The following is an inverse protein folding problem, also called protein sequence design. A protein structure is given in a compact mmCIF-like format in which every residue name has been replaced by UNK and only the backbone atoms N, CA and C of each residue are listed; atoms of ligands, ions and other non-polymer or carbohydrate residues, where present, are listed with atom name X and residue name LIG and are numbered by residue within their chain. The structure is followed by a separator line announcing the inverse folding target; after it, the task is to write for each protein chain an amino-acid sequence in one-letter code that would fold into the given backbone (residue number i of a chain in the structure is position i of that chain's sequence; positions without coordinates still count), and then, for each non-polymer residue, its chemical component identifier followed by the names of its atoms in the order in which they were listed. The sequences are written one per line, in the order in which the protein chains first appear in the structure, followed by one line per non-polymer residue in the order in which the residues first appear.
data_IF_530342839420
#
_entry.id   IF_530342839420
#
_cell.length_a   1.000
_cell.length_b   1.000
_cell.length_c   1.000
_cell.angle_alpha   90.00
_cell.angle_beta   90.00
_cell.angle_gamma   90.00
#
_symmetry.space_group_name_H-M   'P 1'
#
loop_
_entity.id
_entity.type
_entity.pdbx_description
1 polymer ?
#
# COMPACT_ATOMS: atom_id res chain seq x y z
N UNK A 1 4.95 -8.92 -2.38
CA UNK A 1 3.88 -10.10 -2.75
C UNK A 1 2.54 -9.77 -2.46
N UNK A 2 2.49 -10.04 -1.50
CA UNK A 2 1.10 -10.41 -0.84
C UNK A 2 0.45 -9.26 -0.95
N UNK A 3 0.80 -8.12 -0.44
CA UNK A 3 0.16 -6.52 -0.52
C UNK A 3 -0.50 -6.69 -2.10
N UNK A 4 0.27 -6.62 -3.26
CA UNK A 4 -0.05 -7.10 -4.49
C UNK A 4 -0.97 -8.06 -4.51
N UNK A 5 -1.23 -9.24 -4.06
CA UNK A 5 -2.13 -10.18 -4.61
C UNK A 5 -3.91 -9.21 -3.88
N UNK A 6 -3.08 -8.90 -2.78
CA UNK A 6 -4.64 -8.61 -1.60
C UNK A 6 -5.32 -7.02 -2.84
N UNK A 7 -4.34 -6.08 -3.20
CA UNK A 7 -4.61 -4.99 -4.15
C UNK A 7 -5.27 -5.79 -5.40
N UNK A 8 -5.10 -6.70 -6.25
CA UNK A 8 -5.28 -7.29 -6.92
C UNK A 8 -6.79 -7.68 -6.90
N UNK A 9 -7.02 -8.78 -5.84
CA UNK A 9 -8.14 -8.95 -5.39
C UNK A 9 -9.13 -7.96 -5.37
N UNK A 10 -8.71 -6.41 -4.63
CA UNK A 10 -9.62 -5.63 -4.41
C UNK A 10 -9.85 -4.99 -5.00
N UNK A 11 -8.82 -4.25 -6.24
CA UNK A 11 -9.69 -3.66 -7.38
C UNK A 11 -9.73 -4.18 -8.65
N UNK A 12 -9.70 -5.58 -8.47
CA UNK A 12 -9.50 -6.44 -10.14
C UNK A 12 -10.82 -7.33 -9.76
N UNK A 13 -11.16 -7.98 -8.68
CA UNK A 13 -11.66 -9.48 -8.38
C UNK A 13 -13.22 -9.07 -7.31
N UNK A 14 -13.67 -7.50 -7.32
CA UNK A 14 -14.76 -7.54 -6.52
C UNK A 14 -14.52 -7.42 -5.14
N UNK A 15 -13.08 -7.44 -4.64
CA UNK A 15 -13.03 -7.67 -3.56
C UNK A 15 -13.41 -6.82 -2.12
N UNK A 16 -13.44 -5.19 -2.98
CA UNK A 16 -13.65 -3.84 -2.10
C UNK A 16 -15.29 -3.80 -1.72
N UNK A 17 -16.22 -5.45 -2.28
CA UNK A 17 -17.87 -5.39 -1.47
C UNK A 17 -17.37 -5.99 0.19
N UNK A 18 -16.26 -6.45 0.29
CA UNK A 18 -16.08 -7.25 1.29
C UNK A 18 -14.57 -6.90 2.48
N UNK A 19 -13.85 -6.24 1.92
CA UNK A 19 -12.55 -5.47 2.48
C UNK A 19 -12.94 -4.32 2.64
N UNK A 20 -13.15 -4.02 4.15
CA UNK A 20 -13.66 -2.39 4.40
C UNK A 20 -11.73 -1.75 4.32
N UNK A 21 -10.93 -2.17 4.70
CA UNK A 21 -9.40 -2.24 5.09
C UNK A 21 -8.81 -2.86 4.55
N UNK A 22 -7.63 -2.71 3.70
CA UNK A 22 -6.96 -3.17 3.53
C UNK A 22 -5.29 -2.49 4.10
N UNK A 23 -4.28 -3.01 4.70
CA UNK A 23 -3.03 -3.23 5.80
C UNK A 23 -2.37 -3.66 4.42
N UNK A 24 -1.18 -2.84 3.90
CA UNK A 24 0.23 -3.56 3.80
C UNK A 24 1.55 -2.73 3.95
N UNK A 25 2.44 -3.70 4.30
CA UNK A 25 3.74 -3.42 5.08
C UNK A 25 4.56 -3.74 4.16
N UNK A 26 5.46 -2.24 3.43
CA UNK A 26 6.41 -2.49 2.51
C UNK A 26 6.57 -3.27 1.54
N UNK A 27 5.08 -3.34 0.74
CA UNK A 27 4.16 -3.81 -0.36
C UNK A 27 5.21 -2.91 -1.51
N UNK A 28 5.25 -3.47 -2.39
CA UNK A 28 6.31 -3.07 -3.74
C UNK A 28 5.14 -2.50 -4.91
N UNK A 29 4.43 -1.58 -4.55
CA UNK A 29 3.30 -1.33 -5.36
C UNK A 29 3.36 -0.65 -6.14
N UNK A 30 4.80 -0.16 -6.80
CA UNK A 30 4.94 0.26 -8.17
C UNK A 30 6.21 -0.56 -8.28
N UNK A 31 6.72 -1.95 -8.13
CA UNK A 31 7.58 -2.80 -8.40
C UNK A 31 8.98 -2.07 -7.29
N UNK A 32 9.48 -2.60 -7.64
CA UNK A 32 11.12 -2.78 -7.09
C UNK A 32 12.49 -3.59 -8.21
N UNK A 33 13.21 -2.58 -7.98
CA UNK A 33 14.36 -3.03 -8.36
C UNK A 33 15.57 -4.28 -8.36
N UNK A 34 15.42 -4.72 -6.41
CA UNK A 34 15.99 -5.74 -6.51
C UNK A 34 14.73 -7.28 -6.74
N UNK A 35 14.21 -6.76 -7.56
CA UNK A 35 13.33 -8.21 -8.31
C UNK A 35 14.30 -8.80 -9.63
N UNK A 36 15.42 -7.90 -10.22
CA UNK A 36 16.18 -7.73 -11.74
C UNK A 36 17.27 -8.95 -10.74
N UNK A 37 17.59 -8.82 -9.17
CA UNK A 37 18.41 -10.06 -8.72
C UNK A 37 18.15 -11.49 -8.93
N UNK A 38 16.90 -11.72 -9.35
CA UNK A 38 16.22 -13.29 -9.53
C UNK A 38 15.39 -13.36 -10.40
N UNK A 39 15.93 -14.02 -11.31
CA UNK A 39 14.95 -14.76 -12.41
C UNK A 39 14.15 -15.89 -12.40
N UNK A 40 13.19 -15.11 -11.37
CA UNK A 40 11.81 -16.55 -10.87
C UNK A 40 10.20 -15.50 -11.73
N UNK A 41 9.39 -16.18 -11.90
CA UNK A 41 8.31 -15.69 -12.29
C UNK A 41 7.89 -14.63 -11.57
N UNK A 42 8.01 -14.93 -10.26
CA UNK A 42 7.41 -14.52 -9.28
C UNK A 42 7.86 -12.79 -9.14
N UNK A 43 9.56 -13.02 -8.98
CA UNK A 43 10.12 -11.58 -9.26
C UNK A 43 10.31 -11.17 -10.38
N UNK A 44 9.96 -11.37 -11.76
CA UNK A 44 9.38 -10.43 -12.65
C UNK A 44 8.27 -9.69 -12.77
N UNK A 45 6.89 -10.11 -12.33
CA UNK A 45 5.99 -9.99 -11.70
C UNK A 45 6.16 -8.12 -10.52
N UNK A 46 7.05 -8.81 -9.95
CA UNK A 46 7.72 -7.21 -8.78
C UNK A 46 8.47 -6.06 -9.38
N UNK A 47 8.79 -6.50 -11.04
CA UNK A 47 9.56 -5.30 -11.45
C UNK A 47 8.91 -4.51 -12.31
N UNK A 48 9.40 -3.42 -11.88
CA UNK A 48 8.66 -1.80 -12.06
C UNK A 48 8.26 -1.99 -13.89
N UNK A 49 7.04 -1.64 -14.34
CA UNK A 49 6.29 -1.89 -15.40
C UNK A 49 5.96 -3.21 -15.98
N UNK A 50 6.54 -4.11 -14.82
CA UNK A 50 5.54 -5.67 -14.94
C UNK A 50 3.79 -5.63 -15.69
N UNK A 51 3.23 -6.20 -16.37
CA UNK A 51 2.10 -6.87 -16.49
C UNK A 51 1.12 -6.56 -15.53
N UNK A 52 1.37 -7.10 -14.64
CA UNK A 52 1.08 -7.14 -13.11
C UNK A 52 0.36 -5.78 -12.54
N UNK A 53 1.69 -4.79 -12.47
CA UNK A 53 2.07 -3.54 -12.00
C UNK A 53 1.04 -2.81 -13.19
N UNK A 54 1.37 -2.88 -14.21
CA UNK A 54 0.69 -1.98 -15.33
C UNK A 54 -0.87 -2.18 -15.24
N UNK A 55 -1.43 -3.12 -14.75
CA UNK A 55 -2.65 -3.83 -15.11
C UNK A 55 -3.84 -2.76 -13.39
N UNK A 56 -2.43 -3.33 -12.37
CA UNK A 56 -2.57 -2.43 -11.33
C UNK A 56 -2.87 -1.19 -11.18
N UNK A 57 -2.49 -0.52 -12.32
CA UNK A 57 -2.57 1.10 -12.29
C UNK A 57 -3.58 1.65 -13.53
N UNK A 58 -4.09 0.86 -14.04
CA UNK A 58 -5.30 1.41 -14.64
C UNK A 58 -6.45 2.19 -13.69
N UNK A 59 -7.97 2.41 -14.60
CA UNK A 59 -8.40 2.71 -13.70
C UNK A 59 -9.18 2.15 -13.33
N UNK A 60 -9.87 2.39 -11.67
CA UNK A 60 -10.92 1.87 -10.87
C UNK A 60 -12.10 2.44 -11.44
N UNK A 61 -13.39 1.82 -11.21
CA UNK A 61 -14.43 2.52 -11.77
C UNK A 61 -15.01 2.73 -10.22
N UNK A 62 -15.15 2.22 -9.43
CA UNK A 62 -15.31 2.41 -7.59
C UNK A 62 -14.81 1.64 -7.04
N UNK A 63 -14.20 2.12 -5.79
CA UNK A 63 -13.30 0.93 -4.71
C UNK A 63 -13.95 1.31 -3.22
N UNK A 64 -14.20 0.82 -2.73
CA UNK A 64 -15.02 1.49 -0.81
C UNK A 64 -13.72 1.18 -0.11
N UNK A 65 -12.58 0.07 -0.50
CA UNK A 65 -11.69 -0.57 0.19
C UNK A 65 -11.01 1.03 0.51
N UNK A 66 -10.39 1.13 2.16
CA UNK A 66 -9.17 1.89 2.55
C UNK A 66 -8.26 1.29 2.49
N UNK A 67 -7.14 2.01 1.86
CA UNK A 67 -5.31 1.75 2.08
C UNK A 67 -5.00 2.21 2.91
N UNK A 68 -4.25 1.33 3.59
CA UNK A 68 -3.23 1.92 4.80
C UNK A 68 -1.82 0.72 4.40
N UNK A 69 -0.65 2.05 3.63
CA UNK A 69 -0.01 1.41 3.49
C UNK A 69 1.64 2.11 3.89
N UNK A 70 2.19 1.29 4.72
CA UNK A 70 3.41 1.43 5.58
C UNK A 70 4.62 1.13 4.87
N UNK A 71 5.52 2.17 4.68
CA UNK A 71 6.80 1.63 3.97
C UNK A 71 8.02 2.45 4.53
N UNK A 72 8.98 2.52 4.43
CA UNK A 72 10.46 2.49 5.36
C UNK A 72 11.12 3.09 4.23
N UNK A 73 11.72 3.91 5.05
CA UNK A 73 13.23 4.97 4.47
C UNK A 73 14.39 3.87 4.17
N UNK A 74 14.47 3.35 5.32
CA UNK A 74 15.09 2.00 5.53
C UNK A 74 15.01 0.27 4.48
N UNK A 75 14.18 0.81 3.88
CA UNK A 75 13.68 -0.92 3.48
C UNK A 75 14.43 -1.19 2.19
N UNK A 76 15.41 -2.33 2.64
CA UNK A 76 16.48 -2.83 1.90
C UNK A 76 16.11 -3.22 0.56
N UNK A 77 14.79 -3.86 0.62
CA UNK A 77 14.25 -5.02 -0.36
C UNK A 77 13.30 -4.07 -2.00
N UNK A 78 12.37 -2.84 -0.82
CA UNK A 78 12.06 -1.61 -1.51
C UNK A 78 13.13 -0.89 -2.30
N UNK A 79 13.26 -1.00 -3.40
CA UNK A 79 14.34 -0.01 -4.05
C UNK A 79 13.56 -0.02 -5.44
N UNK A 80 13.62 1.89 -5.49
CA UNK A 80 13.88 2.86 -4.42
C UNK A 80 12.71 2.68 -3.27
N UNK A 81 12.58 2.81 -1.78
CA UNK A 81 12.06 2.49 -0.92
C UNK A 81 10.63 3.24 -1.21
N UNK A 82 10.55 4.16 -1.38
CA UNK A 82 9.22 4.90 -2.38
C UNK A 82 8.56 4.32 -2.67
N UNK A 83 8.49 3.17 -3.52
CA UNK A 83 8.11 2.71 -4.70
C UNK A 83 6.90 1.62 -3.50
N UNK A 84 7.05 1.17 -2.26
CA UNK A 84 5.96 1.03 -1.45
C UNK A 84 5.00 2.01 -0.80
N UNK A 85 4.86 2.96 -1.13
CA UNK A 85 4.09 3.97 -1.18
C UNK A 85 2.93 3.75 -2.51
N UNK A 86 1.60 3.67 -2.40
CA UNK A 86 0.45 3.56 -3.28
C UNK A 86 0.08 5.04 -3.46
N UNK A 87 0.39 5.25 -5.02
CA UNK A 87 -0.55 6.48 -5.45
C UNK A 87 -1.12 5.66 -6.53
N UNK A 88 -2.36 6.04 -6.09
CA UNK A 88 -3.61 6.02 -7.29
C UNK A 88 -4.83 7.08 -7.12
N UNK A 89 -5.08 7.55 -8.65
CA UNK A 89 -6.09 8.62 -7.99
C UNK A 89 -7.19 7.82 -7.78
N UNK A 90 -8.05 6.54 -7.86
CA UNK A 90 -9.18 6.52 -7.72
C UNK A 90 -9.35 5.49 -6.29
N UNK A 91 -8.21 5.28 -6.03
CA UNK A 91 -8.34 4.75 -4.09
C UNK A 91 -7.93 5.23 -3.26
N UNK A 92 -8.86 5.35 -2.14
CA UNK A 92 -8.63 6.08 -0.97
C UNK A 92 -7.47 5.36 -0.32
N UNK A 93 -6.23 5.99 -0.41
CA UNK A 93 -5.17 5.43 0.35
C UNK A 93 -4.14 6.88 1.20
N UNK A 94 -3.83 6.22 2.57
CA UNK A 94 -3.15 6.83 3.26
C UNK A 94 -1.94 5.87 3.35
N UNK A 95 -0.54 6.64 2.94
CA UNK A 95 0.59 5.94 3.01
C UNK A 95 0.88 6.66 4.40
N UNK A 96 2.01 5.91 5.08
CA UNK A 96 2.27 6.08 6.07
C UNK A 96 4.48 5.67 6.33
N UNK A 97 4.97 6.45 6.62
CA UNK A 97 6.22 6.86 6.18
C UNK A 97 6.79 5.71 7.68
N UNK A 98 7.73 5.19 7.99
CA UNK A 98 8.58 4.73 9.41
C UNK A 98 9.72 4.86 8.82
N UNK A 99 10.40 5.73 10.12
CA UNK A 99 11.64 5.69 9.94
C UNK A 99 12.62 5.12 10.76
N UNK A 100 13.72 4.60 9.60
CA UNK A 100 14.32 3.85 10.85
C UNK A 100 14.15 1.69 11.00
N UNK A 101 13.74 1.48 10.05
CA UNK A 101 13.15 0.03 10.19
C UNK A 101 13.25 -0.64 8.98
N UNK A 102 14.06 -1.85 9.11
CA UNK A 102 14.43 -2.68 7.85
C UNK A 102 12.57 -3.15 7.82
N UNK A 103 12.66 -4.04 6.38
CA UNK A 103 12.12 -4.71 5.58
C UNK A 103 11.21 -5.96 6.75
N UNK A 104 12.19 -6.53 7.12
CA UNK A 104 11.53 -7.39 8.21
C UNK A 104 11.26 -7.17 9.29
N UNK A 105 11.02 -6.23 9.54
CA UNK A 105 11.36 -5.38 11.13
C UNK A 105 9.26 -4.86 11.13
N UNK A 106 9.71 -4.42 10.17
CA UNK A 106 7.90 -3.97 9.66
C UNK A 106 6.63 -4.61 10.48
N UNK A 107 6.36 -5.84 10.53
CA UNK A 107 5.06 -6.30 11.02
C UNK A 107 5.20 -6.72 12.15
N UNK A 108 6.98 -6.89 13.16
CA UNK A 108 6.90 -6.83 14.57
C UNK A 108 7.20 -6.06 15.33
N UNK A 109 7.19 -4.48 14.48
CA UNK A 109 7.83 -3.54 15.25
C UNK A 109 6.30 -2.93 16.17
N UNK A 110 6.59 -2.52 17.43
CA UNK A 110 5.64 -2.13 18.61
C UNK A 110 4.87 -0.78 18.00
N UNK A 111 5.37 -0.42 17.70
CA UNK A 111 4.68 1.28 17.10
C UNK A 111 4.07 0.81 15.67
N UNK A 112 4.02 -0.33 14.81
CA UNK A 112 3.70 -0.40 13.48
C UNK A 112 2.02 -1.16 14.21
N UNK A 113 2.14 -1.77 15.10
CA UNK A 113 1.17 -2.70 15.42
C UNK A 113 0.25 -1.63 16.39
N UNK A 114 0.67 -1.30 17.10
CA UNK A 114 0.20 -0.09 17.70
C UNK A 114 -0.74 0.58 16.46
N UNK A 115 0.02 1.43 15.69
CA UNK A 115 -0.42 2.55 14.96
C UNK A 115 -1.65 1.59 14.35
N UNK A 116 -1.60 -0.05 13.73
CA UNK A 116 -2.30 -0.55 12.79
C UNK A 116 -3.95 -0.66 13.79
N UNK A 117 -3.55 -1.52 15.20
CA UNK A 117 -4.57 -1.55 16.16
C UNK A 117 -5.20 -0.12 16.25
N UNK A 118 -4.72 1.14 16.37
CA UNK A 118 -5.36 2.22 16.28
C UNK A 118 -6.42 2.63 15.33
N UNK A 119 -5.68 2.21 13.98
CA UNK A 119 -6.89 2.73 13.16
C UNK A 119 -7.83 2.08 12.70
N UNK A 120 -7.58 0.45 13.01
CA UNK A 120 -8.58 -0.27 13.35
C UNK A 120 -9.70 -0.04 14.01
N UNK A 121 -9.31 0.48 15.69
CA UNK A 121 -10.04 1.02 16.95
C UNK A 121 -11.19 1.90 16.29
N UNK A 122 -10.62 2.76 15.98
CA UNK A 122 -11.07 4.14 15.61
C UNK A 122 -11.59 3.84 13.77
N UNK A 123 -12.72 2.98 13.74
CA UNK A 123 -13.66 2.97 12.62
C UNK A 123 -14.64 3.56 13.20
N UNK A 124 -15.14 4.97 12.17
CA UNK A 124 -16.34 5.55 12.74
C UNK A 124 -17.32 4.79 11.91
N UNK A 125 -18.46 5.17 12.50
CA UNK A 125 -19.82 4.35 11.96
C UNK A 125 -20.09 4.05 10.12
N UNK A 126 -19.66 5.06 9.60
CA UNK A 126 -19.23 4.98 8.38
C UNK A 126 -18.59 4.67 8.00
N UNK A 127 -17.71 4.07 8.38
CA UNK A 127 -16.35 3.05 8.18
C UNK A 127 -15.00 4.14 7.83
N UNK A 128 -15.13 5.44 8.09
CA UNK A 128 -13.57 5.93 8.07
C UNK A 128 -12.94 5.50 9.24
N UNK A 129 -11.85 5.19 9.04
CA UNK A 129 -10.44 5.98 10.31
C UNK A 129 -9.86 7.08 10.15
N UNK A 130 -9.73 7.55 11.64
CA UNK A 130 -8.90 8.33 11.93
C UNK A 130 -7.55 7.93 12.34
N UNK A 131 -6.80 7.81 11.38
CA UNK A 131 -4.79 7.98 11.76
C UNK A 131 -4.37 8.75 12.63
N UNK A 132 -4.42 8.92 14.05
CA UNK A 132 -3.55 9.83 14.27
C UNK A 132 -1.91 9.92 13.65
N UNK A 133 -1.56 10.68 13.21
CA UNK A 133 0.04 11.04 13.06
C UNK A 133 -0.12 10.96 11.51
N UNK A 134 -0.88 10.45 10.43
CA UNK A 134 -1.01 10.18 9.04
C UNK A 134 -1.08 11.98 8.45
N UNK A 135 0.14 12.08 7.80
CA UNK A 135 0.10 13.35 7.29
C UNK A 135 -0.59 12.75 6.23
N UNK A 136 -1.15 13.30 6.01
CA UNK A 136 -2.11 13.27 4.00
C UNK A 136 -1.36 13.78 3.15
N UNK A 137 -0.82 13.12 2.28
CA UNK A 137 -0.45 13.27 0.76
C UNK A 137 -1.50 13.71 -0.06
N UNK A 138 -1.21 15.47 0.19
CA UNK A 138 -1.71 16.44 -1.06
C UNK A 138 -2.98 15.96 -1.70
N UNK A 139 -4.56 16.73 -1.12
CA UNK A 139 -5.62 16.56 -2.22
C UNK A 139 -4.75 17.87 -3.20
N UNK A 140 -4.41 17.46 -4.12
CA UNK A 140 -4.66 18.58 -4.86
C UNK A 140 -6.09 19.47 -5.37
N UNK A 141 -5.68 20.57 -4.84
CA UNK A 141 -7.47 21.38 -4.87
C UNK A 141 -7.64 21.02 -6.66
N UNK A 142 -8.54 20.94 -7.23
CA UNK A 142 -8.55 21.70 -8.37
C UNK A 142 -9.73 22.61 -8.24
N UNK A 143 -8.55 23.85 -8.78
CA UNK A 143 -9.22 25.13 -8.80
C UNK A 143 -10.07 25.45 -10.03
N UNK A 144 -10.91 25.41 -9.77
CA UNK A 144 -12.28 25.62 -10.75
C UNK A 144 -11.58 27.00 -11.85
#
# INVERSE_FOLDING_TARGET
MGGLIARYYVTRLGGDERVHTLVTLGSPHHGTYTAYAWNSRIMQQLRPGSPLLQELEQPVESCRTRFLCYWSDLDQLMLPQRTAALEHPDLNVTNIEMHGVGHMSLPIMQSVVHSIGAALAHLDSDGTTVTPGATPFGRRRRTG
#
